data_IF_027097385087
#
_entry.id   IF_027097385087
#
_cell.length_a   1.000
_cell.length_b   1.000
_cell.length_c   1.000
_cell.angle_alpha   90.00
_cell.angle_beta   90.00
_cell.angle_gamma   90.00
#
_symmetry.space_group_name_H-M   'P 1'
#
loop_
_entity.id
_entity.type
_entity.pdbx_description
1 polymer ?
#
# COMPACT_ATOMS: atom_id res chain seq x y z
N UNK A 1 27.97 39.73 26.56
CA UNK A 1 27.32 38.48 26.67
C UNK A 1 28.23 37.89 27.32
N UNK A 2 27.87 37.47 28.30
CA UNK A 2 28.87 36.59 29.33
C UNK A 2 29.04 34.79 29.05
N UNK A 3 30.19 34.56 29.03
CA UNK A 3 30.27 32.79 28.69
C UNK A 3 29.05 31.85 29.95
N UNK A 4 28.92 32.68 31.05
CA UNK A 4 28.12 32.13 31.58
C UNK A 4 26.63 31.84 31.36
N UNK A 5 25.85 32.94 30.59
CA UNK A 5 24.47 32.96 29.64
C UNK A 5 24.34 32.18 28.57
N UNK A 6 25.75 32.11 28.16
CA UNK A 6 25.74 31.33 27.09
C UNK A 6 25.74 29.64 27.80
N UNK A 7 26.45 29.29 29.10
CA UNK A 7 25.87 27.62 29.03
C UNK A 7 24.62 27.70 29.20
N UNK A 8 23.93 28.60 30.13
CA UNK A 8 22.65 28.71 30.78
C UNK A 8 21.61 28.78 29.69
N UNK A 9 21.46 29.41 28.32
CA UNK A 9 20.85 28.95 27.56
C UNK A 9 21.15 27.82 26.86
N UNK A 10 22.52 27.17 26.44
CA UNK A 10 22.66 25.93 26.06
C UNK A 10 21.89 25.06 27.14
N UNK A 11 21.92 25.15 28.45
CA UNK A 11 21.08 23.76 28.57
C UNK A 11 19.67 23.99 29.10
N UNK A 12 19.08 25.63 28.99
CA UNK A 12 17.54 25.35 28.83
C UNK A 12 17.48 24.77 27.23
N UNK A 13 18.02 24.82 25.96
CA UNK A 13 17.58 24.54 24.73
C UNK A 13 17.59 22.69 24.96
N UNK A 14 18.81 22.29 25.71
CA UNK A 14 18.41 20.92 26.08
C UNK A 14 17.07 20.44 26.64
N UNK A 15 17.16 21.09 27.57
CA UNK A 15 15.81 20.65 28.39
C UNK A 15 14.65 20.35 27.34
N UNK A 16 14.30 21.81 26.50
CA UNK A 16 13.11 22.12 25.61
C UNK A 16 13.46 21.10 24.73
N UNK A 17 14.26 20.67 23.98
CA UNK A 17 14.84 19.54 22.67
C UNK A 17 14.28 18.04 23.33
N UNK A 18 14.56 17.95 25.13
CA UNK A 18 14.18 16.72 25.58
C UNK A 18 12.80 16.45 25.85
N UNK A 19 12.04 17.85 26.88
CA UNK A 19 11.05 17.77 26.63
C UNK A 19 10.23 17.11 25.29
N UNK A 20 10.30 17.99 24.57
CA UNK A 20 9.78 18.18 22.63
C UNK A 20 10.02 16.30 22.29
N UNK A 21 10.74 15.62 22.57
CA UNK A 21 10.72 14.39 21.96
C UNK A 21 10.24 13.45 23.36
N UNK A 22 10.35 13.82 24.35
CA UNK A 22 9.17 12.93 25.37
C UNK A 22 8.25 13.14 24.91
N UNK A 23 7.35 14.16 24.61
CA UNK A 23 5.96 14.66 24.52
C UNK A 23 5.97 13.87 23.07
N UNK A 24 7.18 14.19 21.92
CA UNK A 24 6.77 12.87 20.87
C UNK A 24 6.18 11.66 21.16
N UNK A 25 7.49 11.16 21.91
CA UNK A 25 6.85 9.31 22.54
C UNK A 25 6.26 9.09 23.06
N UNK A 26 5.02 9.94 24.00
CA UNK A 26 3.99 10.18 24.86
C UNK A 26 2.73 9.91 23.54
N UNK A 27 3.02 10.82 22.84
CA UNK A 27 1.83 11.02 21.75
C UNK A 27 1.44 9.41 21.13
N UNK A 28 2.72 9.09 20.41
CA UNK A 28 3.13 7.51 19.55
C UNK A 28 2.33 6.78 20.33
N UNK A 29 2.77 6.62 21.82
CA UNK A 29 1.75 5.43 22.51
C UNK A 29 0.57 5.72 22.62
N UNK A 30 0.31 6.82 22.92
CA UNK A 30 -1.30 7.36 23.33
C UNK A 30 -1.91 6.70 22.02
N UNK A 31 -1.80 7.20 20.22
CA UNK A 31 -2.21 6.92 19.27
C UNK A 31 -1.94 5.52 19.26
N UNK A 32 -0.86 4.58 19.65
CA UNK A 32 -1.07 3.32 19.06
C UNK A 32 -1.39 2.36 20.23
N UNK A 33 -2.27 2.95 21.50
CA UNK A 33 -3.13 2.53 22.53
C UNK A 33 -4.58 2.90 22.07
N UNK A 34 -4.82 3.98 21.36
CA UNK A 34 -6.23 4.29 20.83
C UNK A 34 -6.18 3.24 19.88
N UNK A 35 -5.20 3.08 18.83
CA UNK A 35 -5.47 2.26 17.70
C UNK A 35 -5.79 0.52 18.00
N UNK A 36 -5.21 0.15 19.21
CA UNK A 36 -5.45 -1.34 19.82
C UNK A 36 -6.93 -1.38 20.63
N UNK A 37 -6.99 -0.39 21.28
CA UNK A 37 -8.71 -0.33 21.81
C UNK A 37 -9.56 -0.36 20.75
N UNK A 38 -9.20 0.63 19.57
CA UNK A 38 -10.39 0.36 18.28
C UNK A 38 -10.02 -0.88 17.78
N UNK A 39 -9.48 -1.52 17.60
CA UNK A 39 -9.58 -2.96 17.08
C UNK A 39 -10.16 -3.81 17.78
N UNK A 40 -9.88 -3.30 18.96
CA UNK A 40 -10.42 -4.88 20.49
C UNK A 40 -11.99 -4.36 20.63
N UNK A 41 -12.81 -3.27 20.10
CA UNK A 41 -13.67 -2.65 19.89
C UNK A 41 -14.69 -3.31 18.70
N UNK A 42 -13.71 -3.69 17.61
CA UNK A 42 -14.20 -4.42 16.61
C UNK A 42 -15.49 -5.80 17.27
N UNK A 43 -16.06 -5.38 17.35
CA UNK A 43 -17.09 -6.76 17.90
C UNK A 43 -17.03 -7.76 16.78
N UNK A 44 -16.67 -8.52 16.50
CA UNK A 44 -16.48 -10.00 15.80
C UNK A 44 -17.79 -10.41 15.79
N UNK A 45 -18.45 -10.29 14.56
CA UNK A 45 -19.48 -10.85 13.81
C UNK A 45 -19.76 -11.77 13.19
N UNK A 46 -20.19 -13.11 13.71
CA UNK A 46 -20.11 -14.45 12.60
C UNK A 46 -20.74 -14.60 11.46
N UNK A 47 -22.05 -13.78 11.62
CA UNK A 47 -22.71 -13.41 10.21
C UNK A 47 -22.29 -12.62 9.54
N UNK A 48 -21.82 -11.26 9.77
CA UNK A 48 -21.45 -10.34 8.55
C UNK A 48 -20.26 -10.86 8.49
N UNK A 49 -19.27 -11.77 8.93
CA UNK A 49 -17.85 -12.74 8.41
C UNK A 49 -18.15 -13.50 6.95
N UNK A 50 -19.53 -14.54 7.58
CA UNK A 50 -19.71 -15.70 6.68
C UNK A 50 -20.30 -14.87 5.22
N UNK A 51 -20.80 -13.72 5.71
CA UNK A 51 -21.77 -12.76 4.20
C UNK A 51 -20.79 -12.66 3.84
N UNK A 52 -19.68 -11.64 4.37
CA UNK A 52 -18.31 -11.33 3.74
C UNK A 52 -17.71 -12.53 2.65
N UNK A 53 -17.43 -13.22 3.33
CA UNK A 53 -16.84 -14.44 3.04
C UNK A 53 -17.81 -15.06 1.43
N UNK A 54 -19.08 -15.24 2.00
CA UNK A 54 -20.02 -15.88 0.42
C UNK A 54 -19.85 -14.67 -0.70
N UNK A 55 -20.47 -12.97 -0.27
CA UNK A 55 -19.32 -12.11 -1.35
C UNK A 55 -18.15 -12.27 -1.99
N UNK A 56 -17.22 -12.88 -1.20
CA UNK A 56 -15.96 -12.58 -1.70
C UNK A 56 -15.57 -13.97 -2.63
N UNK A 57 -16.37 -15.30 -2.44
CA UNK A 57 -16.43 -16.44 -3.47
C UNK A 57 -17.02 -15.87 -4.40
N UNK A 58 -18.15 -15.72 -4.57
CA UNK A 58 -18.99 -15.08 -5.50
C UNK A 58 -18.00 -14.34 -6.48
N UNK A 59 -17.59 -13.21 -6.12
CA UNK A 59 -16.86 -12.21 -6.80
C UNK A 59 -15.79 -13.46 -7.20
N UNK A 60 -14.95 -14.01 -6.47
CA UNK A 60 -13.78 -14.68 -6.92
C UNK A 60 -14.32 -15.87 -8.22
N UNK A 61 -15.60 -16.36 -8.29
CA UNK A 61 -16.03 -17.54 -9.18
C UNK A 61 -16.31 -16.49 -10.44
N UNK A 62 -16.90 -15.16 -10.00
CA UNK A 62 -17.27 -13.98 -11.26
C UNK A 62 -16.11 -14.25 -11.99
N UNK A 63 -14.88 -13.77 -11.44
CA UNK A 63 -13.90 -13.37 -11.97
C UNK A 63 -13.29 -14.53 -12.80
N UNK A 64 -13.07 -15.37 -11.90
CA UNK A 64 -12.24 -16.77 -13.32
C UNK A 64 -13.35 -17.19 -14.15
N UNK A 65 -14.76 -16.85 -14.11
CA UNK A 65 -15.21 -16.83 -15.10
C UNK A 65 -15.06 -16.22 -16.57
N UNK A 66 -15.08 -15.12 -15.69
CA UNK A 66 -14.40 -13.59 -17.06
C UNK A 66 -12.80 -13.94 -17.72
N UNK A 67 -12.41 -14.78 -17.03
CA UNK A 67 -10.90 -14.72 -17.73
C UNK A 67 -11.19 -16.07 -18.04
N UNK A 68 -11.98 -17.16 -17.88
CA UNK A 68 -11.75 -18.18 -19.02
C UNK A 68 -12.46 -17.70 -20.01
N UNK A 69 -13.75 -17.63 -19.70
CA UNK A 69 -14.25 -17.43 -21.20
C UNK A 69 -14.71 -15.99 -22.45
N UNK A 70 -13.98 -15.19 -21.75
CA UNK A 70 -14.28 -13.83 -22.24
C UNK A 70 -12.68 -13.31 -23.56
N UNK A 71 -11.71 -13.73 -23.41
CA UNK A 71 -9.98 -13.95 -23.57
C UNK A 71 -9.65 -12.55 -22.81
N UNK A 72 -10.11 -12.05 -21.71
CA UNK A 72 -10.25 -11.51 -20.40
C UNK A 72 -9.01 -11.95 -19.46
N UNK A 73 -8.22 -10.80 -19.62
CA UNK A 73 -7.11 -11.24 -19.16
C UNK A 73 -6.66 -10.03 -17.99
N UNK A 74 -6.67 -10.18 -16.93
CA UNK A 74 -5.85 -9.02 -15.25
C UNK A 74 -4.57 -8.05 -15.67
N UNK A 75 -4.54 -7.27 -15.70
CA UNK A 75 -3.85 -5.99 -14.78
C UNK A 75 -2.97 -6.95 -14.01
N UNK A 76 -1.66 -7.43 -14.16
CA UNK A 76 -0.76 -7.54 -12.87
C UNK A 76 -0.49 -6.31 -11.55
N UNK A 77 -1.12 -4.78 -11.89
CA UNK A 77 -0.76 -4.20 -11.51
C UNK A 77 -2.39 -3.52 -10.20
N UNK A 78 -2.96 -3.38 -11.07
CA UNK A 78 -4.78 -3.32 -10.35
C UNK A 78 -5.47 -4.15 -10.59
N UNK A 79 -5.35 -5.36 -10.76
CA UNK A 79 -6.51 -6.31 -10.88
C UNK A 79 -8.13 -6.13 -11.71
N UNK A 80 -7.49 -5.09 -12.76
CA UNK A 80 -8.45 -4.80 -13.53
C UNK A 80 -8.49 -5.59 -15.05
N UNK A 81 -9.93 -6.35 -15.38
CA UNK A 81 -10.14 -7.17 -15.91
C UNK A 81 -10.30 -6.59 -17.22
N UNK A 82 -9.39 -6.95 -18.37
CA UNK A 82 -9.39 -6.49 -19.79
C UNK A 82 -9.53 -7.20 -20.71
N UNK A 83 -9.56 -6.73 -21.97
CA UNK A 83 -9.00 -7.76 -22.88
C UNK A 83 -7.89 -7.70 -23.38
N UNK A 84 -6.95 -9.02 -24.05
CA UNK A 84 -5.75 -9.11 -24.16
C UNK A 84 -5.54 -7.71 -25.14
N UNK A 85 -5.96 -7.08 -26.40
CA UNK A 85 -5.68 -5.53 -26.94
C UNK A 85 -5.63 -4.45 -26.38
N UNK A 86 -6.03 -4.53 -24.93
CA UNK A 86 -5.56 -3.57 -24.56
C UNK A 86 -4.99 -3.72 -23.03
N UNK A 87 -4.02 -4.66 -23.01
CA UNK A 87 -3.42 -4.93 -22.22
C UNK A 87 -1.73 -4.41 -22.92
N UNK A 88 -1.13 -4.26 -22.28
CA UNK A 88 0.52 -4.28 -22.84
C UNK A 88 1.14 -5.29 -21.85
N UNK A 89 2.07 -6.15 -22.97
CA UNK A 89 2.72 -7.14 -22.16
C UNK A 89 4.14 -6.03 -21.61
N UNK A 90 4.62 -6.20 -20.40
CA UNK A 90 5.99 -5.82 -20.18
C UNK A 90 6.98 -6.88 -19.62
N UNK A 91 8.22 -7.02 -20.48
CA UNK A 91 9.39 -8.14 -19.80
C UNK A 91 9.99 -7.08 -18.15
N UNK A 92 10.55 -7.80 -17.83
CA UNK A 92 11.03 -7.28 -16.26
C UNK A 92 12.35 -6.41 -17.34
N UNK A 93 13.22 -6.81 -17.97
CA UNK A 93 14.49 -6.10 -18.63
C UNK A 93 13.95 -4.75 -19.32
N UNK A 94 12.49 -4.75 -19.82
CA UNK A 94 12.09 -3.29 -20.21
C UNK A 94 11.77 -1.94 -19.06
N UNK A 95 11.49 -2.66 -17.41
CA UNK A 95 11.41 -1.72 -16.70
C UNK A 95 12.65 -1.39 -16.05
N UNK A 96 13.22 -0.33 -16.49
CA UNK A 96 13.77 0.53 -15.75
C UNK A 96 13.42 1.06 -14.09
N UNK A 97 12.65 0.20 -13.19
CA UNK A 97 12.32 0.38 -11.97
C UNK A 97 13.19 -0.50 -11.10
N UNK A 98 12.96 0.63 -10.08
CA UNK A 98 14.16 -0.32 -8.56
C UNK A 98 13.25 -1.52 -8.64
N UNK A 99 13.99 -2.76 -7.97
CA UNK A 99 13.47 -3.90 -7.30
C UNK A 99 12.32 -3.71 -6.01
N UNK A 100 12.94 -2.76 -5.37
CA UNK A 100 12.12 -2.55 -4.07
C UNK A 100 10.41 -1.91 -4.52
N UNK A 101 10.27 -1.35 -5.95
CA UNK A 101 9.34 -0.83 -6.39
C UNK A 101 8.52 -1.73 -7.05
N UNK A 102 8.90 -2.74 -7.78
CA UNK A 102 8.60 -4.02 -8.40
C UNK A 102 8.18 -5.17 -7.25
N UNK A 103 8.95 -5.16 -5.98
CA UNK A 103 7.75 -5.82 -5.17
C UNK A 103 6.73 -5.49 -4.74
N UNK A 104 6.32 -3.91 -4.93
CA UNK A 104 5.20 -3.50 -4.48
C UNK A 104 3.82 -3.75 -5.36
N UNK A 105 4.21 -4.23 -6.72
CA UNK A 105 3.55 -4.62 -8.05
C UNK A 105 3.22 -5.80 -8.03
N UNK A 106 1.92 -6.30 -7.50
CA UNK A 106 1.58 -7.82 -7.62
C UNK A 106 1.95 -8.12 -8.89
N UNK A 107 2.23 -9.88 -8.79
CA UNK A 107 2.93 -11.04 -9.86
C UNK A 107 3.89 -10.61 -11.10
N UNK A 108 4.71 -9.68 -10.71
CA UNK A 108 5.82 -8.89 -11.61
C UNK A 108 6.63 -9.78 -11.33
N UNK A 109 6.88 -10.32 -9.70
CA UNK A 109 8.33 -11.04 -9.10
C UNK A 109 8.69 -12.75 -9.61
N UNK A 110 7.34 -12.89 -10.09
CA UNK A 110 6.37 -14.28 -10.57
C UNK A 110 7.22 -14.95 -11.91
N UNK A 111 7.22 -14.20 -12.66
CA UNK A 111 7.31 -13.85 -14.19
C UNK A 111 8.20 -12.90 -15.34
N UNK A 112 9.04 -13.79 -15.65
CA UNK A 112 9.83 -12.75 -16.47
C UNK A 112 9.04 -11.21 -17.87
N UNK A 113 7.94 -12.05 -18.07
CA UNK A 113 6.74 -10.94 -18.51
C UNK A 113 5.58 -10.76 -17.81
N UNK A 114 4.60 -9.27 -17.74
CA UNK A 114 3.64 -9.76 -17.40
C UNK A 114 2.83 -8.30 -17.96
N UNK A 115 1.44 -8.59 -17.79
CA UNK A 115 0.38 -7.99 -18.63
C UNK A 115 -0.22 -6.73 -17.42
N UNK A 116 -0.20 -5.45 -18.20
CA UNK A 116 -0.58 -4.18 -17.93
C UNK A 116 -1.47 -3.78 -18.48
N UNK A 117 -2.17 -3.00 -17.73
CA UNK A 117 -3.50 -1.85 -18.24
C UNK A 117 -2.49 -0.80 -18.68
N UNK A 118 -3.01 -0.06 -20.21
CA UNK A 118 -2.25 1.26 -20.51
C UNK A 118 -1.85 2.05 -19.55
N UNK A 119 -2.56 2.98 -18.44
CA UNK A 119 -2.16 3.59 -17.32
C UNK A 119 -1.13 3.04 -16.24
N UNK A 120 -1.23 2.01 -16.26
CA UNK A 120 -0.63 1.13 -14.75
C UNK A 120 1.18 0.89 -15.76
N UNK A 121 1.00 0.33 -16.99
CA UNK A 121 2.03 0.11 -18.17
C UNK A 121 3.00 1.43 -18.32
N UNK A 122 1.77 2.90 -18.42
CA UNK A 122 2.63 4.21 -18.41
C UNK A 122 3.02 4.44 -17.21
N UNK A 123 2.58 4.19 -15.81
CA UNK A 123 3.07 4.48 -14.58
C UNK A 123 4.68 3.90 -14.67
N UNK A 124 4.58 2.99 -14.85
CA UNK A 124 5.85 1.56 -14.66
C UNK A 124 6.80 2.05 -15.66
N UNK A 125 6.17 2.42 -17.10
CA UNK A 125 7.51 2.99 -18.17
C UNK A 125 8.44 4.17 -17.44
N UNK A 126 7.38 5.07 -16.59
CA UNK A 126 7.78 6.33 -16.03
C UNK A 126 8.81 5.92 -14.81
N UNK A 127 8.98 5.06 -14.25
CA UNK A 127 9.71 4.38 -13.31
C UNK A 127 8.80 5.08 -11.85
N UNK A 128 7.16 5.48 -11.86
CA UNK A 128 6.19 5.74 -10.90
C UNK A 128 5.53 4.52 -10.74
N UNK A 129 4.72 4.49 -9.51
CA UNK A 129 4.33 3.44 -8.59
C UNK A 129 3.02 4.20 -9.03
N UNK A 130 2.83 2.74 -9.88
CA UNK A 130 0.98 3.06 -10.27
C UNK A 130 0.07 2.93 -9.16
N UNK A 131 -0.87 4.07 -9.30
CA UNK A 131 -1.71 4.61 -8.13
C UNK A 131 -2.94 3.19 -8.13
N UNK A 132 -1.94 2.06 -6.79
CA UNK A 132 -3.18 1.17 -6.17
C UNK A 132 -4.60 2.19 -5.98
N UNK A 133 -6.02 2.16 -6.30
CA UNK A 133 -7.02 3.05 -5.84
C UNK A 133 -6.49 2.54 -4.57
N UNK A 134 -6.86 3.78 -3.63
CA UNK A 134 -6.91 3.83 -2.23
C UNK A 134 -8.27 2.89 -1.53
N UNK A 135 -8.82 2.35 -2.66
CA UNK A 135 -9.89 1.24 -2.03
C UNK A 135 -9.20 0.12 -1.82
N UNK A 136 -8.42 -0.63 -1.54
CA UNK A 136 -7.56 -1.34 -0.76
C UNK A 136 -6.37 -1.09 1.08
N UNK A 137 -6.62 0.06 0.73
CA UNK A 137 -5.65 0.90 1.94
C UNK A 137 -6.52 0.53 3.27
N UNK A 138 -7.43 -0.05 2.89
CA UNK A 138 -8.26 0.04 5.19
C UNK A 138 -8.43 -1.12 5.79
#
# INVERSE_FOLDING_TARGET
>A
MTERSRQQQYKLSISHAQNYVSRKRELALENDRRFILNNQQKQYDPIAEEIARKKWLKCQKEYELAIRQYHSHVCNCCGRIMRISQLKILSKNHLQIDESVLKKVFYINQSESAKFCKTCASYIQKSKIPRMDSTFQK
#
